data_IF_023127710386
#
_entry.id   IF_023127710386
#
_cell.length_a   1.000
_cell.length_b   1.000
_cell.length_c   1.000
_cell.angle_alpha   90.00
_cell.angle_beta   90.00
_cell.angle_gamma   90.00
#
_symmetry.space_group_name_H-M   'P 1'
#
loop_
_entity.id
_entity.type
_entity.pdbx_description
1 polymer ?
#
# COMPACT_ATOMS: atom_id res chain seq x y z
N UNK A 1 -29.93 -18.81 4.97
CA UNK A 1 -31.48 -17.49 5.43
C UNK A 1 -31.53 -16.24 5.11
N UNK A 2 -32.52 -15.59 4.62
CA UNK A 2 -32.38 -14.64 3.33
C UNK A 2 -32.24 -13.08 3.84
N UNK A 3 -31.08 -12.66 3.63
CA UNK A 3 -30.36 -11.54 3.62
C UNK A 3 -30.81 -10.35 2.73
N UNK A 4 -31.64 -10.87 1.45
CA UNK A 4 -32.07 -10.54 0.58
C UNK A 4 -33.07 -8.81 0.87
N UNK A 5 -33.83 -8.56 2.05
CA UNK A 5 -34.76 -7.22 2.01
C UNK A 5 -33.67 -6.59 2.34
N UNK A 6 -32.80 -6.57 3.11
CA UNK A 6 -31.71 -5.50 3.62
C UNK A 6 -30.95 -4.65 2.86
N UNK A 7 -30.12 -5.51 2.21
CA UNK A 7 -29.87 -4.66 1.02
C UNK A 7 -30.32 -4.13 -0.01
N UNK A 8 -31.94 -4.46 0.04
CA UNK A 8 -32.42 -3.89 -1.60
C UNK A 8 -32.97 -2.25 -0.53
N UNK A 9 -33.27 -2.14 0.89
CA UNK A 9 -33.49 -0.88 1.30
C UNK A 9 -32.39 -0.37 1.68
N UNK A 10 -31.18 -0.73 2.05
CA UNK A 10 -29.99 0.11 2.32
C UNK A 10 -29.42 0.67 0.62
N UNK A 11 -30.19 -0.26 -0.37
CA UNK A 11 -29.99 0.44 -1.88
C UNK A 11 -30.99 2.11 -2.32
N UNK A 12 -31.88 1.01 -1.70
CA UNK A 12 -32.94 1.98 -2.17
C UNK A 12 -32.77 3.78 -1.21
N UNK A 13 -31.77 3.59 -0.47
CA UNK A 13 -31.69 4.58 1.02
C UNK A 13 -30.29 5.30 -0.04
N UNK A 14 -29.55 4.73 -0.58
CA UNK A 14 -28.07 5.10 -0.88
C UNK A 14 -28.62 5.78 -2.33
N UNK A 15 -29.30 5.29 -2.87
CA UNK A 15 -29.96 5.44 -4.26
C UNK A 15 -30.92 7.30 -4.18
N UNK A 16 -31.57 7.58 -2.68
CA UNK A 16 -32.14 8.77 -2.63
C UNK A 16 -31.37 9.65 -1.80
N UNK A 17 -30.34 9.66 -1.50
CA UNK A 17 -29.31 10.37 -0.63
C UNK A 17 -28.06 9.91 -1.12
N UNK A 18 -27.75 10.42 -2.63
CA UNK A 18 -26.32 10.18 -2.97
C UNK A 18 -25.03 10.92 -2.19
N UNK A 19 -25.34 11.51 -1.65
CA UNK A 19 -24.93 12.49 -1.15
C UNK A 19 -23.99 11.83 0.47
N UNK A 20 -24.43 10.63 0.63
CA UNK A 20 -24.03 9.73 2.16
C UNK A 20 -22.95 9.20 1.48
N UNK A 21 -23.32 8.68 -0.05
CA UNK A 21 -22.15 7.57 -0.90
C UNK A 21 -20.69 8.89 -1.11
N UNK A 22 -21.20 9.71 -1.69
CA UNK A 22 -19.90 11.13 -1.94
C UNK A 22 -19.86 11.39 -0.34
N UNK A 23 -20.10 11.58 0.69
CA UNK A 23 -19.52 11.97 2.14
C UNK A 23 -18.65 10.65 2.16
N UNK A 24 -19.11 9.43 2.79
CA UNK A 24 -18.50 8.57 2.89
C UNK A 24 -17.62 8.29 2.10
N UNK A 25 -17.57 8.44 0.64
CA UNK A 25 -16.10 8.26 -0.35
C UNK A 25 -15.31 9.48 0.40
N UNK A 26 -15.29 10.41 0.35
CA UNK A 26 -14.56 11.15 1.21
C UNK A 26 -13.76 10.92 2.18
N UNK A 27 -14.47 10.79 3.32
CA UNK A 27 -14.02 9.99 4.83
C UNK A 27 -13.04 8.78 4.05
N UNK A 28 -13.54 7.74 3.37
CA UNK A 28 -12.52 6.90 2.56
C UNK A 28 -10.87 7.80 2.47
N UNK A 29 -11.49 8.19 1.51
CA UNK A 29 -9.85 8.78 0.45
C UNK A 29 -8.99 9.69 1.79
N UNK A 30 -10.05 10.72 2.93
CA UNK A 30 -9.22 11.48 3.71
C UNK A 30 -8.50 9.99 4.11
N UNK A 31 -8.49 9.06 4.66
CA UNK A 31 -7.97 8.03 5.26
C UNK A 31 -6.88 7.40 4.57
N UNK A 32 -6.64 6.90 3.69
CA UNK A 32 -6.22 6.60 2.51
C UNK A 32 -4.49 6.94 2.41
N UNK A 33 -3.53 5.99 2.19
CA UNK A 33 -2.06 6.59 2.58
C UNK A 33 -2.12 7.29 0.92
N UNK A 34 -1.61 8.35 0.79
CA UNK A 34 -1.20 10.07 -0.26
C UNK A 34 0.16 9.29 -1.12
N UNK A 35 0.59 8.89 -0.11
CA UNK A 35 2.29 8.40 -0.98
C UNK A 35 2.62 6.83 -0.29
N UNK A 36 3.31 6.18 -1.16
CA UNK A 36 4.12 4.84 -0.52
C UNK A 36 5.77 5.69 -0.15
N UNK A 37 6.24 4.95 0.90
CA UNK A 37 7.54 5.14 1.25
C UNK A 37 7.78 3.55 1.52
N UNK A 38 9.17 3.63 0.60
CA UNK A 38 10.35 2.46 0.46
C UNK A 38 11.49 3.04 0.96
N UNK A 39 12.59 2.06 1.62
CA UNK A 39 13.87 2.05 1.62
C UNK A 39 14.65 0.96 1.41
N UNK A 40 15.86 1.69 1.04
CA UNK A 40 16.82 0.71 0.31
C UNK A 40 18.14 0.53 1.16
N UNK A 41 18.87 -0.45 1.37
CA UNK A 41 20.26 -0.69 2.24
C UNK A 41 21.37 -0.89 0.68
N UNK A 42 22.54 -0.13 1.29
CA UNK A 42 24.06 -0.50 1.11
C UNK A 42 24.64 -1.58 2.21
N UNK A 43 24.92 -2.35 1.75
CA UNK A 43 25.46 -3.32 2.47
C UNK A 43 26.85 -3.69 1.67
N UNK A 44 28.16 -3.26 2.60
CA UNK A 44 29.29 -3.47 2.50
C UNK A 44 29.66 -4.95 2.61
N UNK A 45 30.45 -5.69 2.59
CA UNK A 45 30.95 -7.15 2.87
C UNK A 45 32.67 -6.20 3.21
N UNK A 46 33.25 -7.50 3.75
CA UNK A 46 34.82 -7.04 4.55
C UNK A 46 35.59 -6.44 3.60
N UNK A 47 35.55 -6.83 1.90
CA UNK A 47 36.57 -6.46 1.13
C UNK A 47 36.23 -5.13 0.29
N UNK A 48 34.25 -4.56 0.68
CA UNK A 48 34.50 -3.17 0.48
C UNK A 48 33.14 -3.25 -0.71
N UNK A 49 32.76 -4.70 -0.84
CA UNK A 49 32.01 -4.94 -2.39
C UNK A 49 30.57 -4.54 -1.56
N UNK A 50 29.58 -4.19 -2.43
CA UNK A 50 27.74 -3.64 -2.26
C UNK A 50 27.48 -5.30 -2.77
N UNK A 51 26.55 -5.94 -1.47
CA UNK A 51 25.50 -6.33 -1.84
C UNK A 51 24.06 -6.46 -3.22
N UNK A 52 24.01 -6.76 -3.67
CA UNK A 52 22.61 -6.28 -4.74
C UNK A 52 22.20 -7.51 -4.90
N UNK A 53 20.87 -7.34 -5.32
CA UNK A 53 19.70 -8.16 -5.44
C UNK A 53 19.22 -8.64 -6.81
N UNK A 54 18.89 -9.30 -7.27
CA UNK A 54 18.11 -9.72 -9.12
C UNK A 54 17.18 -9.53 -9.31
N UNK A 55 16.26 -8.57 -9.35
CA UNK A 55 14.98 -8.41 -9.29
C UNK A 55 14.21 -8.90 -10.59
N UNK A 56 13.27 -9.90 -10.55
CA UNK A 56 12.15 -10.48 -11.72
C UNK A 56 11.78 -9.52 -12.09
N UNK A 57 10.92 -8.52 -11.73
CA UNK A 57 9.91 -7.71 -12.09
C UNK A 57 10.42 -6.17 -12.71
N UNK A 58 11.83 -6.28 -12.79
CA UNK A 58 12.65 -5.33 -13.58
C UNK A 58 13.46 -5.63 -14.49
N UNK A 59 12.63 -5.80 -15.83
CA UNK A 59 13.14 -6.67 -17.05
C UNK A 59 14.40 -5.37 -17.42
N UNK A 60 14.31 -4.48 -17.31
CA UNK A 60 15.57 -3.72 -18.28
C UNK A 60 16.80 -4.01 -17.04
N UNK A 61 16.91 -3.53 -15.99
CA UNK A 61 17.63 -2.95 -15.38
C UNK A 61 16.90 -3.89 -14.01
N UNK A 62 17.73 -5.00 -13.61
CA UNK A 62 17.39 -6.26 -12.82
C UNK A 62 17.97 -6.26 -11.69
N UNK A 63 19.60 -5.87 -11.76
CA UNK A 63 20.23 -5.59 -10.57
C UNK A 63 19.94 -3.90 -9.71
N UNK A 64 19.70 -4.35 -8.66
CA UNK A 64 19.50 -3.11 -7.72
C UNK A 64 20.01 -3.72 -6.21
N UNK A 65 19.95 -2.10 -5.68
CA UNK A 65 20.22 -2.21 -3.92
C UNK A 65 18.80 -3.29 -3.26
N UNK A 66 19.12 -3.95 -2.25
CA UNK A 66 17.96 -4.74 -1.53
C UNK A 66 17.38 -3.82 -0.87
N UNK A 67 16.05 -3.45 -0.40
CA UNK A 67 15.00 -2.76 -0.25
C UNK A 67 13.22 -3.27 -0.02
N UNK A 68 12.38 -2.65 0.67
CA UNK A 68 11.36 -2.32 0.74
C UNK A 68 9.93 -1.60 1.04
N UNK A 69 9.12 -1.56 0.82
CA UNK A 69 7.73 -1.08 1.35
C UNK A 69 8.39 -0.92 2.76
N UNK A 70 8.14 0.20 2.97
CA UNK A 70 7.38 0.64 4.55
C UNK A 70 6.06 0.47 5.07
N UNK A 71 5.88 -0.42 5.79
CA UNK A 71 4.66 -0.87 6.50
C UNK A 71 4.20 -0.01 7.47
N UNK A 72 2.89 -0.10 7.60
CA UNK A 72 2.25 1.08 8.30
C UNK A 72 2.75 0.96 9.83
N UNK A 73 3.05 2.31 10.11
CA UNK A 73 3.51 2.23 11.73
C UNK A 73 5.06 2.22 12.15
N UNK A 74 5.67 1.83 11.01
CA UNK A 74 7.58 1.43 10.73
C UNK A 74 8.04 2.59 10.51
N UNK A 75 9.31 2.31 11.05
CA UNK A 75 10.14 3.39 10.82
C UNK A 75 11.29 2.91 9.84
N UNK A 76 11.96 4.21 8.85
CA UNK A 76 12.78 3.42 8.07
C UNK A 76 14.31 2.91 8.15
N UNK A 77 14.06 2.36 9.81
CA UNK A 77 15.61 1.54 10.29
C UNK A 77 14.79 0.35 10.43
N UNK A 78 13.95 0.70 11.39
CA UNK A 78 12.93 -1.19 11.74
C UNK A 78 12.81 -1.57 9.83
N UNK A 79 12.30 -1.05 8.80
CA UNK A 79 12.22 -1.59 7.56
C UNK A 79 13.00 -2.55 7.09
N UNK A 80 14.50 -2.26 7.65
CA UNK A 80 15.60 -2.89 7.12
C UNK A 80 15.66 -3.98 8.01
N UNK A 81 15.94 -5.37 8.23
CA UNK A 81 16.39 -6.38 9.04
C UNK A 81 17.13 -7.24 8.01
#
# INVERSE_FOLDING_TARGET
MNDRPLMHRLAMILRRMPWLVTLAYFLWRWRQAKFSAGVVAVIFDNQGRVLLVHHVFHPHNPWGLPGGWVGYNETPDTTLV
#
